data_IF_071301569328
#
_entry.id   IF_071301569328
#
_cell.length_a   1.000
_cell.length_b   1.000
_cell.length_c   1.000
_cell.angle_alpha   90.00
_cell.angle_beta   90.00
_cell.angle_gamma   90.00
#
_symmetry.space_group_name_H-M   'P 1'
#
loop_
_entity.id
_entity.type
_entity.pdbx_description
1 polymer ?
#
# COMPACT_ATOMS: atom_id res chain seq x y z
N UNK A 1 54.77 -18.43 -27.35
CA UNK A 1 55.11 -18.47 -28.40
C UNK A 1 56.99 -18.49 -28.62
N UNK A 2 57.31 -18.93 -29.34
CA UNK A 2 58.56 -19.34 -29.70
C UNK A 2 58.69 -18.53 -31.04
N UNK A 3 59.79 -17.00 -31.37
CA UNK A 3 59.77 -16.75 -32.44
C UNK A 3 61.52 -16.94 -32.26
N UNK A 4 62.19 -17.28 -33.70
CA UNK A 4 63.20 -17.28 -34.20
C UNK A 4 63.55 -16.92 -35.26
N UNK A 5 64.94 -15.95 -35.58
CA UNK A 5 64.91 -15.20 -36.88
C UNK A 5 66.40 -14.49 -36.38
N UNK A 6 66.84 -14.19 -37.92
CA UNK A 6 67.81 -13.97 -37.66
C UNK A 6 68.29 -12.19 -37.13
N UNK A 7 69.04 -11.97 -35.89
CA UNK A 7 69.68 -10.96 -35.65
C UNK A 7 70.31 -9.94 -35.59
N UNK A 8 70.09 -8.53 -36.26
CA UNK A 8 70.93 -7.91 -37.10
C UNK A 8 71.92 -6.77 -35.82
N UNK A 9 71.55 -6.95 -34.48
CA UNK A 9 72.08 -6.12 -33.34
C UNK A 9 70.94 -4.93 -33.17
N UNK A 10 70.07 -5.14 -33.64
CA UNK A 10 68.63 -4.17 -33.47
C UNK A 10 67.84 -4.62 -32.50
N UNK A 11 67.17 -3.24 -31.84
CA UNK A 11 66.20 -3.66 -30.55
C UNK A 11 64.94 -4.86 -31.32
N UNK A 12 65.34 -5.93 -30.07
CA UNK A 12 63.49 -6.87 -30.47
C UNK A 12 62.43 -6.48 -29.74
N UNK A 13 61.14 -6.45 -30.18
CA UNK A 13 60.41 -5.89 -29.83
C UNK A 13 58.87 -7.46 -29.84
N UNK A 14 58.97 -7.37 -28.35
CA UNK A 14 57.44 -8.27 -28.24
C UNK A 14 56.29 -7.76 -27.96
N UNK A 15 55.06 -7.96 -28.80
CA UNK A 15 54.04 -7.83 -28.58
C UNK A 15 53.14 -8.33 -27.50
N UNK A 16 52.30 -7.89 -26.40
CA UNK A 16 51.59 -7.98 -24.98
C UNK A 16 50.29 -7.82 -25.15
N UNK A 17 50.18 -7.39 -25.92
CA UNK A 17 48.53 -6.84 -26.26
C UNK A 17 47.66 -8.12 -26.49
N UNK A 18 46.95 -7.97 -25.87
CA UNK A 18 45.87 -9.41 -26.06
C UNK A 18 45.98 -10.60 -26.00
N UNK A 19 47.11 -10.35 -24.25
CA UNK A 19 46.95 -11.57 -23.80
C UNK A 19 45.91 -11.80 -22.68
N UNK A 20 45.59 -12.94 -22.10
CA UNK A 20 44.62 -13.32 -21.37
C UNK A 20 45.13 -12.97 -19.73
N UNK A 21 44.15 -12.79 -18.96
CA UNK A 21 44.91 -12.42 -17.55
C UNK A 21 45.79 -13.66 -16.85
N UNK A 22 46.57 -13.54 -16.29
CA UNK A 22 48.06 -14.23 -15.93
C UNK A 22 48.96 -13.83 -16.01
N UNK A 23 50.31 -14.34 -15.61
CA UNK A 23 51.51 -14.09 -15.49
C UNK A 23 52.17 -14.93 -16.73
N UNK A 24 53.06 -13.81 -17.82
CA UNK A 24 54.05 -14.86 -18.50
C UNK A 24 55.42 -14.39 -18.78
N UNK A 25 56.25 -15.55 -18.86
CA UNK A 25 57.38 -15.10 -18.74
C UNK A 25 58.42 -14.94 -20.31
N UNK A 26 58.81 -14.15 -20.52
CA UNK A 26 59.18 -13.75 -22.07
C UNK A 26 60.67 -14.14 -21.91
N UNK A 27 61.76 -14.78 -22.59
CA UNK A 27 63.00 -15.12 -22.21
C UNK A 27 63.20 -14.62 -23.54
N UNK A 28 64.18 -13.55 -23.60
CA UNK A 28 65.24 -13.44 -25.17
C UNK A 28 66.33 -14.37 -24.44
N UNK A 29 66.97 -14.96 -25.95
CA UNK A 29 68.19 -15.65 -26.47
C UNK A 29 68.60 -15.30 -27.53
N UNK A 30 69.81 -14.31 -27.39
CA UNK A 30 70.83 -14.26 -28.68
C UNK A 30 71.89 -15.02 -28.80
N UNK A 31 72.37 -15.48 -30.05
CA UNK A 31 73.61 -15.79 -30.00
C UNK A 31 74.79 -15.36 -31.27
N UNK A 32 75.83 -15.22 -30.56
CA UNK A 32 76.81 -14.52 -31.81
C UNK A 32 76.97 -15.34 -33.17
N UNK A 33 77.95 -15.18 -34.18
CA UNK A 33 78.26 -16.01 -35.01
C UNK A 33 79.52 -16.77 -34.72
N UNK A 34 79.68 -16.69 -33.48
CA UNK A 34 80.53 -18.06 -33.30
C UNK A 34 79.89 -18.50 -31.73
N UNK A 35 78.38 -19.10 -31.96
CA UNK A 35 77.69 -19.94 -31.29
C UNK A 35 77.60 -19.22 -29.44
N UNK A 36 78.19 -18.32 -29.29
CA UNK A 36 78.26 -17.87 -27.92
C UNK A 36 76.69 -17.38 -27.78
N UNK A 37 76.32 -17.31 -26.37
CA UNK A 37 74.59 -16.97 -25.94
C UNK A 37 74.71 -16.34 -24.81
N UNK A 38 73.75 -15.26 -24.88
CA UNK A 38 73.04 -14.76 -23.82
C UNK A 38 71.84 -14.70 -23.62
N UNK A 39 71.09 -14.32 -22.47
CA UNK A 39 69.41 -14.48 -21.91
C UNK A 39 69.45 -13.43 -21.65
N UNK A 40 68.03 -13.24 -21.20
CA UNK A 40 67.15 -12.17 -20.76
C UNK A 40 65.91 -12.61 -20.36
N UNK A 41 65.03 -12.08 -19.15
CA UNK A 41 63.69 -12.65 -18.84
C UNK A 41 63.00 -11.41 -18.62
N UNK A 42 61.94 -11.13 -19.49
CA UNK A 42 61.24 -10.24 -18.62
C UNK A 42 59.74 -11.02 -17.94
N UNK A 43 59.46 -11.15 -17.11
CA UNK A 43 57.68 -11.16 -16.56
C UNK A 43 57.08 -9.87 -17.04
N UNK A 44 55.40 -10.72 -17.26
CA UNK A 44 54.24 -9.54 -18.12
C UNK A 44 53.49 -10.27 -16.68
N UNK A 45 52.70 -9.11 -16.48
CA UNK A 45 51.32 -9.62 -15.68
C UNK A 45 50.36 -9.12 -16.59
N UNK A 46 49.14 -9.28 -16.69
CA UNK A 46 47.98 -9.06 -16.82
C UNK A 46 47.25 -9.44 -15.98
N UNK A 47 46.46 -8.23 -15.49
CA UNK A 47 45.84 -8.11 -14.27
C UNK A 47 43.98 -7.66 -14.97
N UNK A 48 43.09 -8.10 -14.12
CA UNK A 48 41.66 -7.42 -14.19
C UNK A 48 41.84 -6.05 -13.04
N UNK A 49 41.54 -4.97 -13.25
CA UNK A 49 41.44 -3.57 -12.78
C UNK A 49 40.17 -2.67 -12.82
N UNK A 50 39.68 -3.59 -13.35
CA UNK A 50 37.99 -2.57 -13.81
C UNK A 50 36.87 -3.90 -13.26
N UNK A 51 36.15 -2.43 -12.54
CA UNK A 51 35.08 -3.21 -11.88
C UNK A 51 33.77 -3.53 -12.70
N UNK A 52 32.88 -4.56 -12.23
CA UNK A 52 31.68 -4.38 -13.03
C UNK A 52 30.86 -2.92 -12.82
N UNK A 53 30.33 -2.57 -14.48
CA UNK A 53 29.25 -1.76 -13.81
C UNK A 53 27.90 -2.00 -14.05
N UNK A 54 26.91 -1.61 -13.19
CA UNK A 54 25.59 -1.82 -13.07
C UNK A 54 24.88 -0.45 -13.24
N UNK A 55 23.67 -0.73 -13.45
CA UNK A 55 22.61 -0.40 -13.87
C UNK A 55 21.99 0.75 -12.78
N UNK A 56 21.12 1.75 -12.78
CA UNK A 56 20.33 2.58 -11.38
C UNK A 56 19.09 2.41 -11.50
N UNK A 57 18.29 1.58 -11.29
CA UNK A 57 16.78 1.32 -11.70
C UNK A 57 16.16 2.21 -10.90
N UNK A 58 14.97 2.50 -11.30
CA UNK A 58 14.29 3.18 -10.42
C UNK A 58 13.86 2.93 -9.15
N UNK A 59 13.09 3.82 -8.29
CA UNK A 59 12.90 3.19 -7.26
C UNK A 59 10.87 2.92 -7.30
N UNK A 60 10.65 2.01 -6.23
CA UNK A 60 9.48 1.58 -6.22
C UNK A 60 8.50 1.83 -5.64
N UNK A 61 7.48 2.35 -5.64
CA UNK A 61 6.62 2.64 -4.83
C UNK A 61 4.94 1.91 -5.24
N UNK A 62 4.64 0.62 -4.54
CA UNK A 62 3.58 0.00 -4.46
C UNK A 62 1.86 -0.10 -3.38
N UNK A 63 0.94 -0.42 -3.35
CA UNK A 63 -0.29 -0.56 -2.72
C UNK A 63 0.34 -2.22 -1.92
N UNK A 64 -0.16 -2.00 -0.37
CA UNK A 64 0.22 -3.65 0.06
C UNK A 64 -0.81 -4.42 -0.19
N UNK A 65 -0.39 -5.44 -0.14
CA UNK A 65 -0.99 -6.55 -1.06
C UNK A 65 -1.05 -6.87 -2.30
N UNK A 66 -0.84 -5.70 -3.19
CA UNK A 66 -0.69 -5.82 -3.95
C UNK A 66 0.82 -6.66 -4.93
N UNK A 67 0.55 -7.33 -6.12
CA UNK A 67 1.60 -8.26 -6.84
C UNK A 67 1.80 -7.49 -7.75
N UNK A 68 3.44 -8.21 -8.65
CA UNK A 68 3.89 -8.18 -9.90
C UNK A 68 4.60 -6.84 -10.06
N UNK A 69 5.30 -7.03 -8.58
CA UNK A 69 6.66 -5.84 -8.00
C UNK A 69 8.45 -6.48 -8.11
N UNK A 70 8.75 -5.92 -9.12
CA UNK A 70 10.33 -6.68 -9.06
C UNK A 70 11.39 -5.50 -9.32
N UNK A 71 12.60 -5.76 -8.60
CA UNK A 71 13.41 -5.00 -9.08
C UNK A 71 14.37 -5.79 -9.92
N UNK A 72 14.83 -4.97 -11.46
CA UNK A 72 15.16 -5.52 -12.65
C UNK A 72 17.26 -4.66 -12.66
N UNK A 73 18.03 -4.99 -12.02
CA UNK A 73 19.09 -5.19 -12.92
C UNK A 73 19.86 -5.11 -13.93
N UNK A 74 20.08 -4.41 -14.68
CA UNK A 74 21.05 -5.63 -15.74
C UNK A 74 22.82 -4.92 -15.52
N UNK A 75 23.25 -5.73 -14.73
CA UNK A 75 25.20 -5.10 -14.29
C UNK A 75 25.73 -6.37 -15.65
N UNK A 76 27.02 -5.96 -15.86
CA UNK A 76 27.90 -6.20 -16.73
C UNK A 76 29.25 -6.28 -16.37
N UNK A 77 29.96 -7.35 -16.65
CA UNK A 77 31.50 -7.79 -16.55
C UNK A 77 31.77 -8.79 -17.83
N UNK A 78 33.60 -8.59 -18.06
CA UNK A 78 34.19 -9.35 -19.17
C UNK A 78 34.57 -10.66 -17.98
N UNK A 79 34.76 -10.44 -17.01
CA UNK A 79 35.22 -11.90 -16.01
C UNK A 79 33.89 -12.02 -14.80
N UNK A 80 32.56 -11.98 -14.93
CA UNK A 80 32.19 -11.60 -13.93
C UNK A 80 31.94 -13.60 -12.83
N UNK A 81 31.60 -13.09 -11.64
CA UNK A 81 31.83 -13.68 -10.52
C UNK A 81 30.66 -14.10 -10.09
N UNK A 82 30.19 -13.58 -8.50
CA UNK A 82 28.87 -13.12 -7.44
C UNK A 82 28.42 -12.21 -7.51
N UNK A 83 27.05 -12.50 -6.94
CA UNK A 83 26.11 -11.16 -6.85
C UNK A 83 25.67 -11.77 -5.28
N UNK A 84 25.98 -10.81 -4.34
CA UNK A 84 25.21 -10.79 -3.13
C UNK A 84 23.78 -9.14 -3.16
N UNK A 85 22.69 -9.70 -2.79
CA UNK A 85 21.36 -8.73 -2.68
C UNK A 85 21.35 -8.44 -1.26
N UNK A 86 21.33 -7.38 -0.42
CA UNK A 86 21.13 -7.39 0.97
C UNK A 86 19.54 -6.29 1.03
N UNK A 87 19.06 -6.34 1.72
CA UNK A 87 17.44 -5.80 2.16
C UNK A 87 18.55 -5.06 3.34
N UNK A 88 17.82 -3.73 3.48
CA UNK A 88 17.81 -2.87 4.56
C UNK A 88 19.50 -3.41 5.51
N UNK A 89 20.59 -3.77 4.79
CA UNK A 89 21.78 -3.98 5.13
C UNK A 89 21.98 -5.48 5.51
N UNK A 90 20.74 -6.80 5.48
CA UNK A 90 21.15 -7.87 5.84
C UNK A 90 21.31 -8.38 4.68
N UNK A 91 21.98 -9.25 4.31
CA UNK A 91 21.97 -10.53 3.37
C UNK A 91 20.79 -11.25 3.42
N UNK A 92 20.78 -11.08 1.91
CA UNK A 92 18.51 -12.16 1.86
C UNK A 92 18.91 -13.33 0.88
N UNK A 93 19.88 -12.59 -0.22
CA UNK A 93 20.26 -13.74 -1.87
C UNK A 93 21.74 -13.37 -1.82
N UNK A 94 22.51 -14.56 -2.49
CA UNK A 94 23.79 -14.98 -2.95
C UNK A 94 23.84 -15.65 -4.03
N UNK A 95 24.66 -15.36 -4.96
CA UNK A 95 24.87 -16.89 -6.12
C UNK A 95 26.16 -16.44 -7.12
N UNK A 96 26.62 -17.55 -7.73
CA UNK A 96 27.57 -16.95 -8.99
C UNK A 96 26.98 -16.33 -9.92
N UNK A 97 27.42 -15.36 -10.98
CA UNK A 97 26.82 -14.77 -11.42
C UNK A 97 27.38 -14.59 -12.39
N UNK A 98 26.80 -14.81 -13.93
CA UNK A 98 27.69 -14.75 -15.52
C UNK A 98 27.00 -14.02 -16.17
N UNK A 99 27.26 -12.63 -15.56
CA UNK A 99 27.01 -11.35 -16.57
C UNK A 99 25.62 -11.23 -16.88
N UNK A 100 24.14 -12.04 -16.37
CA UNK A 100 23.07 -11.84 -16.98
C UNK A 100 22.67 -11.37 -15.78
N UNK A 101 20.75 -10.40 -16.27
CA UNK A 101 20.59 -9.77 -15.60
C UNK A 101 19.92 -10.41 -14.54
N UNK A 102 19.50 -9.71 -13.25
CA UNK A 102 19.30 -9.96 -11.78
C UNK A 102 17.75 -9.61 -11.40
N UNK A 103 16.35 -10.35 -11.90
CA UNK A 103 15.88 -10.00 -11.41
C UNK A 103 15.15 -10.32 -9.63
N UNK A 104 14.50 -9.33 -9.16
CA UNK A 104 14.28 -9.61 -7.28
C UNK A 104 13.03 -9.87 -7.09
N UNK A 105 11.89 -10.36 -7.09
CA UNK A 105 10.40 -10.07 -6.31
C UNK A 105 10.64 -9.23 -5.33
N UNK A 106 9.84 -7.89 -4.70
CA UNK A 106 9.47 -7.33 -3.45
C UNK A 106 8.06 -7.46 -3.26
N UNK A 107 7.55 -8.12 -3.77
CA UNK A 107 6.26 -8.70 -3.14
C UNK A 107 6.09 -9.21 -1.99
N UNK A 108 4.65 -8.90 -1.41
CA UNK A 108 4.20 -9.27 -0.05
C UNK A 108 5.21 -9.00 1.34
N UNK A 109 5.86 -7.74 0.93
CA UNK A 109 6.15 -6.77 2.14
C UNK A 109 4.90 -6.10 2.61
N UNK A 110 5.13 -5.82 3.97
CA UNK A 110 4.20 -4.87 4.92
C UNK A 110 4.65 -3.57 4.86
N UNK A 111 3.83 -2.60 5.13
CA UNK A 111 3.52 -1.03 4.80
C UNK A 111 5.10 -0.69 5.50
N UNK A 112 6.01 0.38 4.55
CA UNK A 112 6.79 0.24 5.35
C UNK A 112 7.88 1.00 3.88
N UNK A 113 9.34 1.30 4.27
CA UNK A 113 10.31 1.83 3.58
C UNK A 113 11.29 0.28 3.71
N UNK A 114 11.94 0.32 2.22
CA UNK A 114 13.22 -0.68 2.32
C UNK A 114 13.78 -0.34 1.33
N UNK A 115 15.51 -1.12 1.72
CA UNK A 115 16.29 -0.50 0.77
C UNK A 115 16.82 -1.75 0.66
N UNK A 116 17.32 -2.21 -1.03
CA UNK A 116 17.66 -3.60 -1.57
C UNK A 116 18.82 -2.73 -2.44
N UNK A 117 19.62 -3.52 -2.01
CA UNK A 117 21.39 -3.13 -2.41
C UNK A 117 21.61 -4.44 -3.54
N UNK A 118 22.01 -4.31 -4.63
CA UNK A 118 22.90 -5.22 -4.75
C UNK A 118 24.24 -4.95 -5.29
N UNK A 119 25.02 -5.92 -4.91
CA UNK A 119 26.33 -6.21 -5.04
C UNK A 119 26.75 -7.22 -5.96
N UNK A 120 27.57 -6.46 -6.80
CA UNK A 120 28.63 -7.84 -7.97
C UNK A 120 29.78 -7.51 -8.02
N UNK A 121 30.76 -8.31 -8.40
CA UNK A 121 31.83 -8.87 -8.03
C UNK A 121 32.41 -10.17 -9.30
N UNK A 122 33.74 -9.37 -10.08
CA UNK A 122 33.96 -9.87 -10.64
C UNK A 122 35.41 -11.28 -10.26
N UNK A 123 35.74 -11.96 -11.10
CA UNK A 123 37.04 -13.00 -10.28
C UNK A 123 37.91 -12.29 -10.20
N UNK A 124 38.41 -11.05 -10.59
CA UNK A 124 39.79 -10.28 -9.78
C UNK A 124 39.36 -9.70 -8.75
N UNK A 125 37.80 -9.63 -8.29
CA UNK A 125 37.66 -9.11 -6.91
C UNK A 125 37.30 -8.04 -6.65
N UNK A 126 37.24 -7.19 -7.93
CA UNK A 126 36.85 -5.81 -8.63
C UNK A 126 35.30 -5.91 -8.38
N UNK A 127 34.61 -4.61 -7.75
CA UNK A 127 33.18 -4.79 -7.09
C UNK A 127 32.12 -3.34 -7.34
N UNK A 128 30.88 -3.64 -7.60
CA UNK A 128 30.20 -2.49 -7.90
C UNK A 128 28.68 -2.88 -7.19
N UNK A 129 28.19 -1.77 -6.84
CA UNK A 129 26.76 -1.80 -5.91
C UNK A 129 25.75 -1.06 -6.54
N UNK A 130 24.77 -1.07 -6.64
CA UNK A 130 23.79 -0.21 -6.61
C UNK A 130 22.44 -0.35 -5.80
N UNK A 131 21.30 0.54 -5.06
CA UNK A 131 20.60 0.44 -4.27
C UNK A 131 19.22 1.25 -4.78
N UNK A 132 18.30 0.70 -4.49
CA UNK A 132 17.14 0.48 -5.59
C UNK A 132 16.05 0.75 -3.72
N UNK A 133 15.33 1.98 -3.42
CA UNK A 133 14.31 1.86 -2.65
C UNK A 133 13.01 1.29 -2.92
N UNK A 134 12.39 0.76 -2.12
CA UNK A 134 10.82 0.23 -2.48
C UNK A 134 10.25 0.81 -1.08
N UNK A 135 9.19 1.20 -1.45
CA UNK A 135 8.14 1.71 -0.11
C UNK A 135 6.65 1.52 -0.57
N UNK A 136 6.25 0.79 0.17
CA UNK A 136 5.39 -0.29 0.53
C UNK A 136 3.82 1.03 1.08
N UNK A 137 3.01 1.54 0.46
CA UNK A 137 1.81 2.02 0.91
C UNK A 137 0.52 1.97 1.01
N UNK A 138 -0.09 2.33 1.67
CA UNK A 138 -1.51 2.03 1.95
C UNK A 138 -2.55 3.35 2.00
N UNK A 139 -3.14 3.28 0.60
CA UNK A 139 -3.79 4.57 0.51
C UNK A 139 -5.42 3.46 0.39
N UNK A 140 -5.72 2.78 0.78
CA UNK A 140 -7.29 1.95 0.29
C UNK A 140 -8.00 2.79 1.59
N UNK A 141 -8.97 3.56 0.88
CA UNK A 141 -9.95 3.34 2.66
C UNK A 141 -10.91 2.22 3.40
N UNK A 142 -10.91 2.09 4.67
CA UNK A 142 -11.74 1.51 5.25
C UNK A 142 -13.18 1.28 4.43
N UNK A 143 -13.85 -0.02 4.37
CA UNK A 143 -14.96 -0.14 4.07
C UNK A 143 -16.23 -0.11 5.33
N UNK A 144 -17.29 0.38 4.90
CA UNK A 144 -18.06 0.49 5.57
C UNK A 144 -19.64 -0.16 5.17
N UNK A 145 -20.35 -0.86 5.80
CA UNK A 145 -21.60 -1.21 5.34
C UNK A 145 -22.72 0.45 5.34
N UNK A 146 -24.11 0.27 5.08
CA UNK A 146 -24.98 1.27 5.33
C UNK A 146 -26.23 0.51 5.24
N UNK A 147 -26.47 0.67 7.01
CA UNK A 147 -27.85 -0.25 7.70
C UNK A 147 -28.95 1.05 7.35
N UNK A 148 -30.05 0.03 6.99
CA UNK A 148 -31.00 1.05 7.08
C UNK A 148 -31.84 2.15 8.26
N UNK A 149 -32.31 2.94 7.85
CA UNK A 149 -32.91 3.55 8.30
C UNK A 149 -34.17 3.43 10.14
N UNK A 150 -33.80 4.41 10.79
CA UNK A 150 -34.55 3.38 11.90
C UNK A 150 -36.00 4.22 12.15
N UNK A 151 -36.85 3.31 12.70
CA UNK A 151 -37.91 4.37 13.02
C UNK A 151 -38.81 3.68 14.10
N UNK A 152 -38.90 4.27 15.85
CA UNK A 152 -39.74 3.65 16.59
C UNK A 152 -40.37 4.95 17.19
N UNK A 153 -40.96 4.18 18.15
CA UNK A 153 -42.00 4.47 19.06
C UNK A 153 -41.28 5.53 20.28
N UNK A 154 -41.29 6.49 20.46
CA UNK A 154 -40.69 7.50 21.86
C UNK A 154 -41.08 6.56 23.16
N UNK A 155 -39.98 6.48 23.81
CA UNK A 155 -39.94 6.01 25.38
C UNK A 155 -39.84 4.17 25.43
N UNK A 156 -39.99 3.64 24.20
CA UNK A 156 -39.62 1.89 23.87
C UNK A 156 -37.58 2.46 24.26
N UNK A 157 -37.67 0.51 24.31
CA UNK A 157 -35.93 0.41 24.26
C UNK A 157 -35.44 -0.76 23.84
N UNK A 158 -33.73 -0.51 23.25
CA UNK A 158 -33.24 -1.59 22.68
C UNK A 158 -33.03 -1.30 21.05
N UNK A 159 -33.35 0.04 20.76
CA UNK A 159 -33.25 0.67 19.41
C UNK A 159 -31.35 0.61 19.41
N UNK A 160 -30.75 0.33 18.49
CA UNK A 160 -29.08 0.31 17.77
C UNK A 160 -29.28 0.38 16.74
N UNK A 161 -28.06 1.33 16.27
CA UNK A 161 -27.80 1.30 14.88
C UNK A 161 -26.27 0.17 14.71
N UNK A 162 -26.24 -0.60 14.00
CA UNK A 162 -25.27 -1.16 14.48
C UNK A 162 -24.53 -1.19 12.57
N UNK A 163 -23.01 -0.99 12.55
CA UNK A 163 -22.24 -0.80 11.73
C UNK A 163 -21.31 -1.95 11.01
N UNK A 164 -20.77 -2.32 10.31
CA UNK A 164 -19.85 -3.48 10.09
C UNK A 164 -19.38 -2.98 9.23
N UNK A 165 -18.04 -2.36 9.66
CA UNK A 165 -17.08 -1.90 9.24
C UNK A 165 -15.31 -2.88 8.80
N UNK A 166 -14.39 -2.95 8.03
CA UNK A 166 -13.47 -3.47 7.66
C UNK A 166 -12.24 -2.74 6.79
N UNK A 167 -11.13 -2.97 7.62
CA UNK A 167 -9.80 -2.67 7.29
C UNK A 167 -8.76 -3.48 7.49
N UNK A 168 -7.46 -3.25 6.66
CA UNK A 168 -6.14 -4.25 7.52
C UNK A 168 -5.77 -3.74 8.01
N UNK A 169 -6.08 -2.48 8.76
CA UNK A 169 -5.28 -1.39 9.86
C UNK A 169 -5.75 -0.48 10.44
N UNK A 170 -7.10 -0.89 11.15
CA UNK A 170 -8.08 -0.47 11.64
C UNK A 170 -7.45 0.93 12.63
N UNK A 171 -7.72 1.64 13.11
CA UNK A 171 -7.42 3.08 13.81
C UNK A 171 -7.98 3.53 14.35
N UNK A 172 -9.69 4.49 14.32
CA UNK A 172 -10.33 5.09 15.25
C UNK A 172 -11.80 5.06 14.07
N UNK A 173 -12.87 5.57 14.98
CA UNK A 173 -14.08 5.81 14.52
C UNK A 173 -14.12 7.63 15.29
N UNK A 174 -15.31 8.36 14.35
CA UNK A 174 -15.61 9.56 14.71
C UNK A 174 -17.18 9.45 14.69
N UNK A 175 -18.33 9.60 15.55
CA UNK A 175 -19.68 9.36 15.10
C UNK A 175 -20.27 10.91 15.56
N UNK A 176 -20.99 11.06 14.38
CA UNK A 176 -21.75 12.91 14.19
C UNK A 176 -23.43 12.66 14.99
N UNK A 177 -23.42 13.64 15.23
CA UNK A 177 -25.16 13.48 16.18
C UNK A 177 -25.14 14.84 15.42
N UNK A 178 -26.47 14.95 14.36
CA UNK A 178 -27.02 16.02 13.96
C UNK A 178 -25.64 17.08 13.33
N UNK A 179 -24.55 16.32 12.74
CA UNK A 179 -23.64 17.63 12.35
C UNK A 179 -22.64 17.42 13.14
N UNK A 180 -22.73 17.40 14.48
CA UNK A 180 -21.51 17.81 15.37
C UNK A 180 -21.33 16.19 16.43
N UNK A 181 -19.89 16.09 16.28
CA UNK A 181 -19.05 15.41 16.73
C UNK A 181 -19.73 15.22 18.30
N UNK A 182 -20.16 14.11 18.03
CA UNK A 182 -20.39 13.30 19.73
C UNK A 182 -20.19 12.44 20.24
N UNK A 183 -19.05 11.14 19.63
CA UNK A 183 -18.33 10.65 19.83
C UNK A 183 -16.88 10.19 19.14
N UNK A 184 -16.25 10.30 20.01
CA UNK A 184 -14.34 9.58 19.34
C UNK A 184 -14.04 8.17 19.84
N UNK A 185 -13.55 7.54 19.37
CA UNK A 185 -12.38 6.25 19.93
C UNK A 185 -12.20 4.84 19.15
N UNK A 186 -11.02 4.30 19.70
CA UNK A 186 -10.23 3.55 18.82
C UNK A 186 -11.05 2.42 18.60
N UNK A 187 -10.78 1.73 16.65
CA UNK A 187 -11.30 1.17 16.53
C UNK A 187 -10.67 -0.17 15.99
N UNK A 188 -10.85 -1.43 16.18
CA UNK A 188 -10.05 -2.61 16.28
C UNK A 188 -10.76 -3.18 15.09
N UNK A 189 -11.45 -3.05 14.12
CA UNK A 189 -12.06 -3.76 13.04
C UNK A 189 -13.50 -4.20 13.73
N UNK A 190 -13.54 -4.44 14.94
CA UNK A 190 -15.31 -4.82 15.30
C UNK A 190 -16.33 -3.88 14.82
N UNK A 191 -17.32 -4.59 14.93
CA UNK A 191 -18.72 -3.87 14.80
C UNK A 191 -18.61 -2.69 15.56
N UNK A 192 -19.54 -1.89 15.50
CA UNK A 192 -19.87 -0.21 15.90
C UNK A 192 -21.06 -0.38 16.41
N UNK A 193 -21.38 -0.31 17.19
CA UNK A 193 -23.28 -0.63 18.40
C UNK A 193 -23.31 0.80 18.93
N UNK A 194 -24.41 1.82 18.63
CA UNK A 194 -24.73 3.00 18.79
C UNK A 194 -26.13 2.53 19.53
N UNK A 195 -26.17 2.77 20.80
CA UNK A 195 -27.72 2.81 21.07
C UNK A 195 -28.50 4.49 20.44
N UNK A 196 -29.36 4.31 20.02
CA UNK A 196 -30.21 5.30 19.89
C UNK A 196 -31.54 5.74 20.80
N UNK A 197 -31.42 5.13 22.06
CA UNK A 197 -32.59 5.00 23.30
C UNK A 197 -32.50 6.28 23.62
N UNK A 198 -34.13 6.91 24.36
CA UNK A 198 -33.77 8.26 25.27
C UNK A 198 -33.77 9.43 24.14
N UNK A 199 -33.93 9.23 23.17
CA UNK A 199 -34.13 10.55 22.22
C UNK A 199 -35.83 10.89 22.64
N UNK A 200 -35.61 11.93 22.18
CA UNK A 200 -37.11 12.80 21.73
C UNK A 200 -37.71 13.01 20.53
N UNK A 201 -38.68 13.13 20.14
CA UNK A 201 -39.31 13.13 18.86
C UNK A 201 -38.57 13.91 18.22
N UNK A 202 -38.42 13.45 17.03
CA UNK A 202 -37.81 14.01 16.10
C UNK A 202 -37.44 13.00 15.05
N UNK A 203 -36.64 13.57 14.18
CA UNK A 203 -35.42 13.09 12.96
C UNK A 203 -34.13 13.32 13.67
N UNK A 204 -33.40 12.41 13.77
CA UNK A 204 -31.50 12.54 14.35
C UNK A 204 -30.95 11.93 12.61
N UNK A 205 -29.48 12.90 12.73
CA UNK A 205 -28.73 11.64 11.42
C UNK A 205 -27.65 11.46 12.33
N UNK A 206 -27.39 10.25 12.33
CA UNK A 206 -26.18 9.62 12.61
C UNK A 206 -25.30 9.19 11.85
N UNK A 207 -24.35 9.55 11.64
CA UNK A 207 -23.08 10.04 10.88
C UNK A 207 -21.89 8.75 11.34
N UNK A 208 -21.33 7.96 10.90
CA UNK A 208 -20.06 7.52 11.06
C UNK A 208 -18.41 7.35 10.75
N UNK A 209 -17.92 7.52 10.65
CA UNK A 209 -16.64 7.79 9.66
C UNK A 209 -15.42 7.10 10.68
N UNK A 210 -15.28 5.95 10.08
CA UNK A 210 -14.05 5.17 10.40
C UNK A 210 -12.79 5.83 9.65
N UNK A 211 -11.53 5.09 9.93
CA UNK A 211 -10.16 5.86 9.68
C UNK A 211 -9.55 4.74 10.10
N UNK A 212 -8.36 4.35 9.41
CA UNK A 212 -7.34 3.39 9.14
C UNK A 212 -6.00 4.18 9.71
N UNK A 213 -4.96 3.54 10.11
CA UNK A 213 -3.69 3.80 10.35
C UNK A 213 -2.62 5.11 9.40
N UNK A 214 -3.18 4.43 8.52
CA UNK A 214 -2.83 5.55 6.90
C UNK A 214 -3.32 6.95 7.21
N UNK A 215 -4.37 7.41 7.72
CA UNK A 215 -5.19 8.07 7.37
C UNK A 215 -6.37 8.35 6.47
N UNK A 216 -6.64 6.97 6.03
CA UNK A 216 -7.68 6.87 4.53
C UNK A 216 -8.70 7.08 5.57
N UNK A 217 -10.04 7.29 5.03
CA UNK A 217 -11.57 7.37 5.90
C UNK A 217 -12.49 6.96 5.28
N UNK A 218 -13.49 6.25 5.42
CA UNK A 218 -14.92 5.86 5.14
C UNK A 218 -16.19 6.60 5.52
N UNK A 219 -17.35 6.41 5.32
CA UNK A 219 -18.12 6.70 6.79
C UNK A 219 -19.71 6.52 5.74
N UNK A 220 -20.49 6.31 6.90
CA UNK A 220 -21.84 6.32 6.34
C UNK A 220 -22.86 7.24 7.08
N UNK A 221 -24.45 6.97 6.98
CA UNK A 221 -25.29 8.22 7.08
C UNK A 221 -26.61 7.12 7.32
N UNK A 222 -27.10 6.95 9.06
CA UNK A 222 -28.25 6.63 9.22
C UNK A 222 -29.58 7.30 9.80
N UNK A 223 -30.64 7.82 9.42
CA UNK A 223 -31.64 8.23 10.06
C UNK A 223 -32.54 7.85 10.95
N UNK A 224 -32.82 8.40 12.55
CA UNK A 224 -33.33 7.66 13.55
C UNK A 224 -34.73 8.50 13.58
N UNK A 225 -35.50 7.65 13.07
CA UNK A 225 -36.91 9.21 13.72
C UNK A 225 -37.82 7.92 14.77
N UNK A 226 -37.99 9.37 15.68
CA UNK A 226 -38.40 8.70 17.03
C UNK A 226 -40.21 9.61 16.76
N UNK A 227 -40.82 8.75 16.86
CA UNK A 227 -42.38 8.98 16.57
C UNK A 227 -43.18 9.01 18.31
N UNK A 228 -44.73 10.07 17.92
CA UNK A 228 -45.34 9.74 19.07
C UNK A 228 -45.86 8.49 19.79
N UNK A 229 -45.83 8.44 20.75
CA UNK A 229 -46.74 7.28 21.47
C UNK A 229 -48.16 7.59 21.04
N UNK A 230 -48.69 6.06 20.26
CA UNK A 230 -50.23 6.00 19.95
C UNK A 230 -50.88 5.80 21.33
N UNK A 231 -51.71 6.54 22.10
CA UNK A 231 -52.55 6.42 23.18
C UNK A 231 -53.99 5.91 22.82
N UNK A 232 -54.17 4.70 22.38
CA UNK A 232 -55.58 4.07 22.42
C UNK A 232 -56.61 4.46 23.74
N UNK A 233 -56.61 5.76 23.97
CA UNK A 233 -57.67 5.80 24.94
C UNK A 233 -59.34 4.87 24.81
N UNK A 234 -58.83 3.66 25.00
CA UNK A 234 -60.60 2.87 25.30
C UNK A 234 -61.44 3.73 25.90
N UNK A 235 -62.48 4.40 25.92
CA UNK A 235 -63.18 5.15 26.26
C UNK A 235 -64.63 4.31 26.69
N UNK A 236 -64.59 3.46 27.99
CA UNK A 236 -65.22 2.30 28.51
C UNK A 236 -66.58 3.15 29.02
N UNK A 237 -67.40 3.38 27.87
CA UNK A 237 -68.67 3.76 27.83
C UNK A 237 -69.36 3.09 29.06
N UNK A 238 -69.68 3.56 30.26
CA UNK A 238 -70.46 3.06 31.25
C UNK A 238 -72.08 2.94 30.91
N UNK A 239 -72.68 2.09 29.96
CA UNK A 239 -73.76 2.26 29.97
C UNK A 239 -75.08 1.70 30.95
N UNK A 240 -75.51 2.98 31.94
CA UNK A 240 -76.54 2.30 32.91
C UNK A 240 -77.56 2.42 32.16
N UNK A 241 -77.83 1.08 32.37
CA UNK A 241 -79.30 0.94 31.97
C UNK A 241 -80.41 1.45 32.07
N UNK A 242 -81.27 2.28 31.14
CA UNK A 242 -82.64 2.03 31.54
C UNK A 242 -83.80 2.32 29.85
N UNK A 243 -84.58 1.52 30.46
CA UNK A 243 -85.46 0.49 29.58
C UNK A 243 -85.91 1.38 28.39
N UNK A 244 -85.30 0.43 26.81
CA UNK A 244 -86.30 0.43 25.88
C UNK A 244 -87.13 1.66 25.81
N UNK A 245 -86.77 2.67 24.36
CA UNK A 245 -87.93 2.99 23.45
C UNK A 245 -87.12 3.33 21.92
N UNK A 246 -87.39 2.06 20.58
CA UNK A 246 -86.81 1.92 19.92
C UNK A 246 -86.94 2.78 18.48
N UNK A 247 -85.79 3.21 17.91
CA UNK A 247 -86.26 4.18 16.23
C UNK A 247 -84.89 3.70 15.41
N UNK A 248 -85.06 3.03 14.80
CA UNK A 248 -83.77 3.07 13.78
C UNK A 248 -82.92 3.97 12.78
N UNK A 249 -81.71 4.40 12.52
CA UNK A 249 -81.27 5.48 11.54
C UNK A 249 -80.06 4.96 11.50
N UNK A 250 -79.49 4.65 10.66
CA UNK A 250 -78.04 4.89 10.10
C UNK A 250 -76.86 4.70 10.56
N UNK A 251 -75.74 3.75 10.47
CA UNK A 251 -74.46 3.81 10.65
C UNK A 251 -73.60 5.05 9.77
N UNK A 252 -72.72 5.87 10.35
CA UNK A 252 -71.38 6.13 9.59
C UNK A 252 -69.96 5.11 9.83
N UNK A 253 -70.05 4.93 8.55
CA UNK A 253 -68.90 3.84 8.12
C UNK A 253 -67.22 4.16 8.97
N UNK A 254 -66.60 3.10 9.41
CA UNK A 254 -65.18 3.28 9.26
C UNK A 254 -64.04 4.19 8.46
N UNK A 255 -63.38 4.83 8.92
CA UNK A 255 -61.95 6.19 8.19
C UNK A 255 -60.87 5.17 8.09
N UNK A 256 -60.93 4.43 7.22
CA UNK A 256 -59.49 4.03 7.09
C UNK A 256 -58.17 4.69 6.73
N UNK A 257 -57.68 5.11 8.24
CA UNK A 257 -56.34 5.45 7.96
C UNK A 257 -55.75 5.51 6.77
N UNK A 258 -55.25 6.48 6.01
CA UNK A 258 -54.64 6.22 4.73
C UNK A 258 -53.00 5.87 5.22
N UNK A 259 -52.33 4.80 4.58
CA UNK A 259 -50.92 4.37 4.75
C UNK A 259 -50.32 5.55 3.75
N UNK A 260 -49.67 6.00 4.73
CA UNK A 260 -48.58 7.03 4.60
C UNK A 260 -47.60 6.34 3.51
N UNK A 261 -47.27 6.13 2.38
CA UNK A 261 -46.55 5.42 1.52
C UNK A 261 -45.31 6.29 1.35
N UNK A 262 -44.52 6.68 2.07
CA UNK A 262 -42.94 7.60 2.41
C UNK A 262 -42.04 6.94 1.46
N UNK A 263 -42.29 6.83 -0.22
CA UNK A 263 -41.05 6.21 -1.09
C UNK A 263 -39.73 7.36 -0.99
N UNK A 264 -39.38 6.88 0.26
CA UNK A 264 -37.30 7.33 0.19
C UNK A 264 -36.89 6.94 -0.69
N UNK A 265 -36.00 7.46 -1.79
CA UNK A 265 -35.24 7.14 -2.85
C UNK A 265 -34.17 7.11 -2.18
N UNK A 266 -33.55 5.58 -2.62
CA UNK A 266 -31.62 5.77 -1.72
C UNK A 266 -31.27 6.10 -3.64
N UNK A 267 -30.66 7.18 -3.28
CA UNK A 267 -29.50 7.40 -4.44
C UNK A 267 -28.44 7.88 -3.74
N UNK A 268 -27.81 6.87 -3.31
CA UNK A 268 -26.09 6.74 -2.52
C UNK A 268 -24.82 6.79 -3.65
N UNK A 269 -25.30 8.14 -4.55
CA UNK A 269 -24.02 8.16 -5.04
C UNK A 269 -22.95 9.60 -4.18
N UNK A 270 -21.92 8.76 -3.70
CA UNK A 270 -21.15 9.75 -2.94
C UNK A 270 -20.50 10.82 -3.70
N UNK A 271 -20.76 12.13 -3.25
CA UNK A 271 -19.61 13.04 -3.75
C UNK A 271 -19.15 13.83 -2.77
N UNK A 272 -18.34 13.15 -2.50
CA UNK A 272 -16.99 14.03 -1.64
C UNK A 272 -16.79 15.23 -1.29
N UNK A 273 -17.19 16.03 -0.88
CA UNK A 273 -16.58 17.72 -1.31
C UNK A 273 -15.44 17.73 -0.27
N UNK A 274 -14.30 18.04 -1.20
CA UNK A 274 -13.12 18.47 -0.84
C UNK A 274 -13.35 20.13 -0.13
N UNK A 275 -13.16 20.26 0.79
CA UNK A 275 -12.85 21.61 1.15
C UNK A 275 -11.88 22.22 1.47
N UNK A 276 -10.98 22.59 0.12
CA UNK A 276 -9.77 23.10 0.18
C UNK A 276 -9.57 24.62 0.77
N UNK A 277 -9.26 25.28 1.80
CA UNK A 277 -8.96 26.45 2.65
C UNK A 277 -7.84 27.02 2.04
N UNK A 278 -7.98 28.02 1.06
CA UNK A 278 -7.00 29.01 0.24
C UNK A 278 -7.04 29.95 1.48
N UNK A 279 -5.94 30.00 2.40
CA UNK A 279 -5.45 31.38 3.40
C UNK A 279 -5.10 32.42 2.29
N UNK A 280 -5.95 33.53 1.96
CA UNK A 280 -5.08 34.45 1.25
C UNK A 280 -4.56 35.17 2.53
N UNK A 281 -3.98 35.94 2.99
CA UNK A 281 -3.01 37.02 3.26
C UNK A 281 -3.00 38.44 2.72
N UNK A 282 -3.72 38.99 3.56
CA UNK A 282 -3.93 40.28 3.35
C UNK A 282 -2.85 41.34 3.95
N UNK A 283 -1.87 41.76 2.57
CA UNK A 283 -0.91 43.00 3.31
C UNK A 283 -1.19 43.62 3.36
N UNK A 284 -1.17 44.47 5.06
CA UNK A 284 -1.48 45.61 5.20
C UNK A 284 -0.33 46.81 5.04
N UNK A 285 -1.06 47.49 4.33
CA UNK A 285 -0.40 49.17 3.44
C UNK A 285 0.84 49.62 4.77
#
# INVERSE_FOLDING_TARGET
MIHEGDWDGSSVLADVDGLDLGAYNYTLVVYDTSENWNSDKVLVSVVDTTPPTIDNPADIDYEEGSTGHSILWSPSDNNPHLYEVYRNGSLIDSSDWDGSELSLSVDGLTLGAYNYTLVVYDTSENWSSDTVFVSVVDTTPPTIDSPEDIAYEGGTSGHNITWSASDLYPDKYDLYVNGSLSYSDEWNGSEILVSVDGLTLGIYNYTLVVYDNSGNSNGDTVFVTVLSSITTTTTTTTTTGTDTTTTTTTEPVMDPLLPLVILIASAGAAIVVLLLFIFRFKRKS
#
